data_IF_835553315781
#
_entry.id   IF_835553315781
#
_cell.length_a   1.000
_cell.length_b   1.000
_cell.length_c   1.000
_cell.angle_alpha   90.00
_cell.angle_beta   90.00
_cell.angle_gamma   90.00
#
_symmetry.space_group_name_H-M   'P 1'
#
loop_
_entity.id
_entity.type
_entity.pdbx_description
1 polymer ?
#
# COMPACT_ATOMS: atom_id res chain seq x y z
N UNK A 1 99.76 -37.70 22.25
CA UNK A 1 99.11 -36.30 21.61
C UNK A 1 98.81 -36.16 20.24
N UNK A 2 97.23 -36.43 20.19
CA UNK A 2 97.01 -36.26 18.97
C UNK A 2 95.72 -35.65 18.66
N UNK A 3 95.05 -34.56 18.53
CA UNK A 3 93.58 -34.43 18.81
C UNK A 3 92.28 -34.63 17.98
N UNK A 4 91.51 -35.43 18.01
CA UNK A 4 90.57 -35.89 17.10
C UNK A 4 89.35 -34.76 17.41
N UNK A 5 89.44 -33.85 16.26
CA UNK A 5 88.79 -32.89 16.06
C UNK A 5 87.58 -34.08 15.27
N UNK A 6 86.28 -33.29 16.35
CA UNK A 6 84.84 -33.53 16.56
C UNK A 6 84.42 -32.53 15.21
N UNK A 7 84.20 -32.90 14.41
CA UNK A 7 83.18 -31.74 13.58
C UNK A 7 81.54 -32.52 14.07
N UNK A 8 81.11 -31.37 14.33
CA UNK A 8 79.88 -30.83 15.10
C UNK A 8 78.29 -30.44 13.59
N UNK A 9 78.07 -31.14 13.38
CA UNK A 9 76.82 -30.94 12.11
C UNK A 9 75.64 -30.66 13.09
N UNK A 10 75.28 -28.83 13.14
CA UNK A 10 74.55 -28.34 13.00
C UNK A 10 73.53 -28.76 12.14
N UNK A 11 71.78 -29.40 12.62
CA UNK A 11 70.84 -29.63 12.00
C UNK A 11 70.28 -28.18 11.19
N UNK A 12 70.03 -28.25 10.17
CA UNK A 12 69.23 -26.98 9.45
C UNK A 12 67.73 -26.65 9.82
N UNK A 13 67.45 -26.27 11.22
CA UNK A 13 66.35 -26.14 11.68
C UNK A 13 65.47 -24.57 11.09
N UNK A 14 65.31 -23.95 9.70
CA UNK A 14 65.17 -22.56 9.04
C UNK A 14 64.13 -22.70 8.27
N UNK A 15 63.42 -23.64 8.10
CA UNK A 15 62.67 -23.84 7.00
C UNK A 15 61.13 -24.27 6.91
N UNK A 16 60.69 -24.94 8.47
CA UNK A 16 59.34 -24.78 9.09
C UNK A 16 58.75 -23.94 10.00
N UNK A 17 59.71 -22.41 10.57
CA UNK A 17 59.19 -21.56 10.87
C UNK A 17 58.28 -20.74 9.61
N UNK A 18 58.81 -21.15 8.75
CA UNK A 18 57.77 -19.91 7.90
C UNK A 18 56.70 -19.91 7.32
N UNK A 19 56.43 -21.27 7.05
CA UNK A 19 55.29 -22.48 6.98
C UNK A 19 54.31 -21.90 7.66
N UNK A 20 54.40 -21.23 9.16
CA UNK A 20 53.64 -21.19 10.58
C UNK A 20 53.14 -19.75 10.59
N UNK A 21 53.96 -18.98 9.95
CA UNK A 21 54.00 -17.36 9.47
C UNK A 21 52.94 -17.30 8.31
N UNK A 22 53.86 -17.53 7.37
CA UNK A 22 52.76 -17.43 6.13
C UNK A 22 50.95 -18.16 6.07
N UNK A 23 51.00 -19.08 6.58
CA UNK A 23 49.41 -19.80 6.85
C UNK A 23 48.88 -18.82 7.90
N UNK A 24 49.47 -18.11 8.94
CA UNK A 24 48.76 -17.34 9.86
C UNK A 24 48.42 -15.90 9.12
N UNK A 25 48.43 -16.10 7.96
CA UNK A 25 48.30 -14.60 7.81
C UNK A 25 47.39 -14.99 6.58
N UNK A 26 47.38 -16.03 5.61
CA UNK A 26 46.67 -16.45 4.82
C UNK A 26 45.11 -16.83 5.18
N UNK A 27 45.55 -17.04 6.29
CA UNK A 27 43.96 -17.98 6.48
C UNK A 27 42.81 -16.94 6.97
N UNK A 28 43.30 -16.09 8.07
CA UNK A 28 42.26 -14.24 8.49
C UNK A 28 41.93 -14.06 6.65
N UNK A 29 42.82 -13.98 5.81
CA UNK A 29 42.54 -13.27 4.90
C UNK A 29 41.12 -14.08 4.28
N UNK A 30 41.69 -15.08 3.74
CA UNK A 30 40.73 -16.02 3.40
C UNK A 30 39.09 -16.31 3.89
N UNK A 31 39.43 -16.28 5.07
CA UNK A 31 37.91 -16.36 5.92
C UNK A 31 37.26 -14.68 5.76
N UNK A 32 38.09 -13.98 6.10
CA UNK A 32 37.40 -12.98 5.67
C UNK A 32 36.67 -12.41 3.84
N UNK A 33 37.44 -12.89 3.07
CA UNK A 33 36.49 -13.09 1.80
C UNK A 33 35.89 -14.21 1.61
N UNK A 34 35.91 -15.24 2.73
CA UNK A 34 34.56 -16.24 2.25
C UNK A 34 33.26 -15.86 3.13
N UNK A 35 33.70 -14.90 4.66
CA UNK A 35 32.99 -14.27 5.03
C UNK A 35 31.96 -12.99 4.24
N UNK A 36 32.57 -12.28 3.53
CA UNK A 36 32.12 -11.09 2.59
C UNK A 36 31.14 -11.68 0.84
N UNK A 37 31.90 -12.85 0.89
CA UNK A 37 31.01 -13.50 0.03
C UNK A 37 29.86 -13.82 0.20
N UNK A 38 29.85 -14.78 1.53
CA UNK A 38 28.64 -15.48 2.78
C UNK A 38 27.62 -13.91 2.79
N UNK A 39 28.31 -12.75 3.20
CA UNK A 39 27.18 -11.68 3.75
C UNK A 39 26.72 -11.57 2.10
N UNK A 40 27.58 -10.97 1.03
CA UNK A 40 26.92 -10.89 -0.15
C UNK A 40 25.55 -11.74 -0.58
N UNK A 41 25.88 -12.92 -0.64
CA UNK A 41 25.39 -13.67 -1.01
C UNK A 41 23.82 -13.75 -0.72
N UNK A 42 23.97 -14.02 1.18
CA UNK A 42 22.42 -13.29 1.59
C UNK A 42 21.64 -12.53 1.08
N UNK A 43 22.94 -11.07 1.64
CA UNK A 43 21.99 -10.17 0.74
C UNK A 43 21.06 -10.23 -0.36
N UNK A 44 21.44 -10.59 -1.25
CA UNK A 44 20.91 -10.98 -3.00
C UNK A 44 19.74 -12.02 -2.53
N UNK A 45 20.08 -12.61 -1.60
CA UNK A 45 19.30 -13.49 -1.51
C UNK A 45 17.95 -13.11 -0.71
N UNK A 46 18.17 -12.06 0.43
CA UNK A 46 16.99 -11.26 0.76
C UNK A 46 16.53 -10.64 -0.30
N UNK A 47 17.13 -9.82 -1.43
CA UNK A 47 16.39 -9.15 -2.16
C UNK A 47 15.67 -9.75 -3.16
N UNK A 48 16.01 -11.18 -3.75
CA UNK A 48 15.07 -12.23 -4.11
C UNK A 48 13.47 -12.31 -3.47
N UNK A 49 13.74 -12.53 -2.01
CA UNK A 49 12.79 -13.36 -1.63
C UNK A 49 11.75 -11.91 -1.37
N UNK A 50 12.09 -10.56 -0.83
CA UNK A 50 11.45 -9.87 -1.09
C UNK A 50 10.98 -9.22 -2.20
N UNK A 51 11.38 -9.18 -3.43
CA UNK A 51 11.48 -8.65 -4.52
C UNK A 51 10.01 -9.75 -5.22
N UNK A 52 10.30 -11.55 -4.25
CA UNK A 52 9.07 -12.07 -5.42
C UNK A 52 7.57 -11.80 -4.57
N UNK A 53 8.10 -11.63 -2.82
CA UNK A 53 7.22 -11.55 -2.03
C UNK A 53 6.50 -10.24 -2.69
N UNK A 54 6.66 -8.98 -2.90
CA UNK A 54 6.44 -7.97 -3.51
C UNK A 54 5.75 -7.89 -5.32
N UNK A 55 6.20 -8.85 -5.54
CA UNK A 55 5.28 -9.35 -6.94
C UNK A 55 4.07 -9.95 -7.29
N UNK A 56 4.17 -10.94 -5.74
CA UNK A 56 2.96 -11.82 -5.00
C UNK A 56 1.93 -10.52 -5.23
N UNK A 57 2.46 -10.41 -3.65
CA UNK A 57 1.93 -8.66 -3.27
C UNK A 57 0.71 -7.93 -4.80
N UNK A 58 1.86 -7.52 -5.53
CA UNK A 58 1.12 -6.61 -6.66
C UNK A 58 0.30 -7.51 -7.56
N UNK A 59 0.28 -9.02 -7.89
CA UNK A 59 -0.41 -9.67 -8.61
C UNK A 59 -2.06 -9.78 -7.98
N UNK A 60 -1.66 -10.07 -6.25
CA UNK A 60 -3.00 -9.98 -5.79
C UNK A 60 -4.19 -8.72 -5.74
N UNK A 61 -3.11 -7.71 -5.88
CA UNK A 61 -3.70 -6.30 -5.56
C UNK A 61 -4.31 -6.17 -6.84
N UNK A 62 -3.92 -6.15 -8.12
CA UNK A 62 -4.17 -6.23 -9.42
C UNK A 62 -5.46 -7.00 -10.03
N UNK A 63 -5.73 -8.26 -8.79
CA UNK A 63 -6.99 -8.53 -8.73
C UNK A 63 -8.26 -8.09 -7.74
N UNK A 64 -8.10 -7.46 -6.94
CA UNK A 64 -8.75 -6.99 -6.38
C UNK A 64 -9.35 -5.13 -6.59
N UNK A 65 -8.72 -4.65 -7.54
CA UNK A 65 -9.24 -3.26 -8.33
C UNK A 65 -10.78 -4.27 -8.68
N UNK A 66 -10.55 -5.17 -10.10
CA UNK A 66 -12.10 -5.75 -10.64
C UNK A 66 -12.84 -6.49 -9.74
N UNK A 67 -12.21 -6.80 -8.89
CA UNK A 67 -13.26 -7.18 -8.05
C UNK A 67 -14.14 -6.58 -7.26
N UNK A 68 -13.58 -5.33 -7.04
CA UNK A 68 -14.07 -4.26 -6.15
C UNK A 68 -15.33 -3.88 -6.96
N UNK A 69 -15.17 -3.66 -8.45
CA UNK A 69 -16.09 -3.30 -9.54
C UNK A 69 -17.40 -3.72 -9.54
N UNK A 70 -17.05 -5.42 -8.94
CA UNK A 70 -17.96 -6.41 -9.27
C UNK A 70 -18.90 -6.45 -8.60
N UNK A 71 -18.06 -6.10 -7.11
CA UNK A 71 -19.05 -6.33 -5.54
C UNK A 71 -19.86 -5.32 -5.31
N UNK A 72 -19.74 -3.86 -6.37
CA UNK A 72 -21.04 -3.13 -6.00
C UNK A 72 -22.08 -2.98 -6.68
N UNK A 73 -22.34 -4.37 -8.04
CA UNK A 73 -23.40 -4.43 -8.57
C UNK A 73 -24.08 -5.59 -7.82
N UNK A 74 -23.92 -6.46 -6.54
CA UNK A 74 -24.08 -7.54 -5.53
C UNK A 74 -25.21 -6.32 -4.57
N UNK A 75 -26.25 -7.49 -4.33
CA UNK A 75 -27.31 -6.41 -2.66
C UNK A 75 -26.45 -6.90 -1.75
N UNK A 76 -25.70 -8.38 -1.65
CA UNK A 76 -24.76 -8.85 -0.28
C UNK A 76 -23.37 -8.74 -0.87
N UNK A 77 -22.45 -8.04 -0.93
CA UNK A 77 -21.32 -7.80 -0.96
C UNK A 77 -20.06 -8.76 0.06
N UNK A 78 -21.10 -8.42 1.32
CA UNK A 78 -19.96 -9.32 2.69
C UNK A 78 -20.27 -10.71 2.38
N UNK A 79 -21.63 -11.18 2.26
CA UNK A 79 -21.62 -12.72 1.97
C UNK A 79 -20.74 -13.31 0.66
N UNK A 80 -20.94 -12.94 -0.54
CA UNK A 80 -19.93 -12.76 -1.41
C UNK A 80 -18.57 -12.84 -0.89
N UNK A 81 -17.91 -12.37 -0.88
CA UNK A 81 -16.77 -11.76 -0.01
C UNK A 81 -16.14 -13.23 0.73
N UNK A 82 -16.92 -13.39 1.85
CA UNK A 82 -16.25 -14.55 3.10
C UNK A 82 -16.46 -15.26 1.97
N UNK A 83 -16.97 -16.02 1.12
CA UNK A 83 -17.55 -17.45 0.68
C UNK A 83 -16.17 -17.40 -0.05
N UNK A 84 -15.93 -16.41 -1.19
CA UNK A 84 -14.66 -16.29 -2.32
C UNK A 84 -13.39 -16.39 -1.90
N UNK A 85 -12.94 -15.17 -0.67
CA UNK A 85 -11.80 -14.60 -0.17
C UNK A 85 -11.41 -14.82 1.12
N UNK A 86 -10.96 -16.34 1.52
CA UNK A 86 -10.90 -16.71 2.77
C UNK A 86 -9.95 -16.41 2.98
N UNK A 87 -9.33 -15.38 3.15
CA UNK A 87 -8.42 -14.39 3.85
C UNK A 87 -9.18 -13.18 4.24
N UNK A 88 -9.42 -13.33 5.46
CA UNK A 88 -10.17 -11.71 6.29
C UNK A 88 -9.73 -10.41 5.22
N UNK A 89 -7.99 -10.29 5.42
CA UNK A 89 -7.81 -8.74 5.11
C UNK A 89 -7.98 -8.76 4.02
N UNK A 90 -7.97 -9.47 2.80
CA UNK A 90 -8.07 -9.54 1.68
C UNK A 90 -9.60 -9.31 1.08
N UNK A 91 -10.59 -9.86 2.38
CA UNK A 91 -11.99 -9.35 2.22
C UNK A 91 -12.11 -7.96 2.37
N UNK A 92 -11.80 -7.32 3.74
CA UNK A 92 -11.59 -6.27 4.43
C UNK A 92 -11.24 -5.49 3.03
N UNK A 93 -10.22 -5.54 2.34
CA UNK A 93 -9.69 -4.84 1.36
C UNK A 93 -10.56 -4.97 0.28
N UNK A 94 -11.12 -5.93 -0.27
CA UNK A 94 -12.18 -5.81 -1.38
C UNK A 94 -13.43 -4.88 -1.49
N UNK A 95 -13.96 -5.28 -0.01
CA UNK A 95 -14.94 -5.11 0.42
C UNK A 95 -14.81 -3.23 0.75
N UNK A 96 -13.49 -2.64 1.24
CA UNK A 96 -12.85 -1.10 1.39
C UNK A 96 -13.10 -0.36 -0.20
N UNK A 97 -11.94 -1.44 -1.05
CA UNK A 97 -12.37 -1.38 -2.94
C UNK A 97 -13.60 -1.19 -3.38
N UNK A 98 -14.78 -1.19 -2.92
CA UNK A 98 -15.90 -0.77 -3.11
C UNK A 98 -16.30 0.49 -3.13
N UNK A 99 -15.79 1.31 -2.46
CA UNK A 99 -15.48 2.71 -2.34
C UNK A 99 -14.02 3.38 -2.97
N UNK A 100 -14.08 4.58 -3.45
CA UNK A 100 -12.70 5.08 -3.71
C UNK A 100 -11.31 4.93 -2.68
N UNK A 101 -11.16 4.55 -2.25
CA UNK A 101 -10.47 3.92 -1.19
C UNK A 101 -9.30 3.28 -1.57
N UNK A 102 -9.46 2.73 -3.17
CA UNK A 102 -8.47 2.16 -3.75
C UNK A 102 -6.95 2.21 -3.93
N UNK A 103 -6.93 3.64 -3.73
CA UNK A 103 -5.66 4.76 -3.59
C UNK A 103 -5.13 4.59 -2.00
N UNK A 104 -5.86 4.93 -1.03
CA UNK A 104 -5.46 4.55 0.05
C UNK A 104 -4.73 3.33 0.84
N UNK A 105 -5.96 2.26 -0.05
CA UNK A 105 -5.39 0.48 0.39
C UNK A 105 -3.82 0.22 -0.49
N UNK A 106 -3.91 1.21 -1.03
CA UNK A 106 -2.23 1.16 -1.96
C UNK A 106 -1.53 1.41 -1.36
N UNK A 107 -1.44 2.94 -0.11
CA UNK A 107 -0.32 2.92 0.76
C UNK A 107 -0.55 2.35 2.08
N UNK A 108 -1.66 1.39 2.58
CA UNK A 108 -1.93 1.14 3.93
C UNK A 108 -0.66 0.42 4.14
N UNK A 109 -0.75 0.63 5.45
CA UNK A 109 0.39 -0.79 6.47
C UNK A 109 -0.18 -2.65 5.85
N UNK A 110 -1.55 -2.82 5.39
CA UNK A 110 -1.80 -3.80 4.40
C UNK A 110 -0.84 -4.87 3.94
N UNK A 111 -0.39 -3.68 2.78
CA UNK A 111 0.48 -4.38 1.53
C UNK A 111 1.83 -4.43 2.47
N UNK A 112 2.43 -3.70 3.21
CA UNK A 112 3.35 -4.48 3.93
C UNK A 112 3.51 -5.38 4.71
N UNK A 113 2.26 -5.72 5.59
CA UNK A 113 1.63 -7.10 6.20
C UNK A 113 1.53 -8.24 4.93
N UNK A 114 1.28 -7.82 3.92
CA UNK A 114 0.84 -9.13 2.70
C UNK A 114 2.14 -8.97 2.31
N UNK A 115 2.67 -8.35 1.97
CA UNK A 115 4.58 -8.48 1.68
C UNK A 115 5.16 -9.65 2.48
N UNK A 116 5.00 -9.23 4.03
CA UNK A 116 5.58 -9.73 5.04
C UNK A 116 5.30 -11.09 5.04
N UNK A 117 3.72 -11.14 4.91
CA UNK A 117 3.53 -12.81 4.88
C UNK A 117 3.75 -13.29 3.62
N UNK A 118 3.92 -13.40 2.44
CA UNK A 118 4.77 -13.75 1.17
C UNK A 118 6.30 -13.80 1.65
N UNK A 119 6.50 -12.82 2.28
CA UNK A 119 8.26 -13.05 2.16
C UNK A 119 8.19 -14.38 3.70
N UNK A 120 7.80 -14.67 4.33
CA UNK A 120 7.54 -15.77 5.26
C UNK A 120 7.10 -16.85 4.84
N UNK A 121 6.69 -16.97 3.71
CA UNK A 121 5.99 -18.07 3.37
C UNK A 121 7.40 -18.78 2.44
N UNK A 122 7.80 -17.56 1.56
CA UNK A 122 9.29 -17.88 0.33
C UNK A 122 10.24 -18.50 1.33
N UNK A 123 10.45 -17.76 2.66
CA UNK A 123 11.37 -17.72 3.31
C UNK A 123 11.31 -19.04 3.94
N UNK A 124 10.27 -19.62 4.39
CA UNK A 124 10.03 -21.18 4.99
C UNK A 124 10.00 -22.21 4.37
N UNK A 125 9.92 -21.82 2.61
CA UNK A 125 9.65 -23.07 1.53
C UNK A 125 10.98 -23.00 1.17
N UNK A 126 12.18 -21.78 1.66
CA UNK A 126 13.26 -22.42 1.19
C UNK A 126 14.03 -22.47 2.44
N UNK A 127 13.45 -23.14 3.47
CA UNK A 127 14.19 -23.48 4.60
C UNK A 127 15.60 -22.23 5.43
N UNK A 128 14.71 -20.87 4.96
CA UNK A 128 15.89 -19.68 5.68
C UNK A 128 14.66 -18.76 6.45
N UNK A 129 15.47 -18.08 7.47
CA UNK A 129 14.45 -16.68 7.78
C UNK A 129 14.50 -15.56 7.12
N UNK A 130 13.63 -15.32 7.51
CA UNK A 130 12.45 -13.92 6.54
C UNK A 130 13.39 -12.81 6.86
N UNK A 131 13.92 -12.41 5.46
CA UNK A 131 14.56 -10.90 5.54
C UNK A 131 13.94 -10.05 7.01
N UNK A 132 14.92 -9.45 7.72
CA UNK A 132 14.68 -8.65 8.61
C UNK A 132 15.18 -7.28 8.55
N UNK A 133 14.47 -6.62 9.20
CA UNK A 133 14.71 -4.42 9.09
C UNK A 133 13.66 -3.24 8.73
N UNK A 134 13.86 -2.25 9.07
CA UNK A 134 12.60 -1.55 8.91
C UNK A 134 12.31 -1.47 7.22
N UNK A 135 10.89 -1.59 6.79
CA UNK A 135 10.49 -1.65 5.54
C UNK A 135 9.84 -0.10 5.27
N UNK A 136 9.91 0.65 4.39
CA UNK A 136 9.16 1.80 3.76
C UNK A 136 8.48 0.84 2.78
N UNK A 137 6.90 1.35 2.41
CA UNK A 137 6.20 0.74 1.13
C UNK A 137 5.66 2.39 0.67
N UNK A 138 6.23 2.54 -0.28
CA UNK A 138 5.46 4.02 -1.40
C UNK A 138 4.96 3.44 -3.09
N UNK A 139 4.01 4.15 -3.21
CA UNK A 139 3.26 3.91 -4.88
C UNK A 139 3.50 4.70 -5.14
N UNK A 140 4.14 4.34 -6.63
CA UNK A 140 4.31 5.55 -7.61
C UNK A 140 3.20 5.07 -8.70
N UNK A 141 2.91 6.40 -9.43
CA UNK A 141 2.06 6.26 -10.59
C UNK A 141 2.06 6.89 -11.74
N UNK A 142 3.11 5.67 -12.80
CA UNK A 142 3.75 6.25 -13.97
C UNK A 142 2.07 6.70 -14.87
N UNK A 143 1.99 7.93 -15.23
CA UNK A 143 0.85 8.43 -16.11
C UNK A 143 1.10 8.05 -17.58
N UNK A 144 2.65 8.15 -18.00
CA UNK A 144 3.00 8.11 -19.12
C UNK A 144 3.08 6.75 -19.65
N UNK A 145 3.32 5.37 -18.92
CA UNK A 145 3.35 4.22 -19.42
C UNK A 145 2.32 3.58 -18.65
N UNK A 146 1.61 4.22 -17.95
CA UNK A 146 -0.26 3.45 -17.39
C UNK A 146 0.57 2.34 -16.75
N UNK A 147 1.39 2.86 -15.34
CA UNK A 147 1.36 1.57 -14.53
C UNK A 147 1.97 2.23 -13.13
N UNK A 148 1.40 1.45 -12.21
CA UNK A 148 1.52 1.41 -10.87
C UNK A 148 2.79 0.98 -10.60
N UNK A 149 3.26 1.49 -9.84
CA UNK A 149 4.99 0.62 -9.26
C UNK A 149 5.24 0.48 -7.52
N UNK A 150 4.88 -0.38 -6.90
CA UNK A 150 4.98 -0.87 -5.67
C UNK A 150 6.65 -0.44 -5.15
N UNK A 151 6.94 0.67 -4.53
CA UNK A 151 8.49 0.86 -3.83
C UNK A 151 8.59 0.02 -2.86
N UNK A 152 9.38 -0.51 -2.46
CA UNK A 152 9.50 -1.00 -1.29
C UNK A 152 11.00 -0.75 -0.79
N UNK A 153 11.46 0.11 0.20
CA UNK A 153 12.22 0.15 0.66
C UNK A 153 12.89 -0.42 2.06
N UNK A 154 13.91 -1.40 1.92
CA UNK A 154 14.48 -1.93 3.45
C UNK A 154 15.40 -1.33 4.12
N UNK A 155 16.07 -1.31 5.43
CA UNK A 155 16.73 -0.02 5.58
C UNK A 155 17.82 -1.83 5.73
N UNK A 156 19.11 -1.37 5.62
CA UNK A 156 20.69 -2.65 5.55
C UNK A 156 21.30 -1.79 6.68
N UNK A 157 21.41 -2.39 7.99
CA UNK A 157 23.11 -2.28 8.96
C UNK A 157 23.64 -2.84 8.42
N UNK A 158 24.75 -2.45 7.61
CA UNK A 158 26.26 -2.83 7.38
C UNK A 158 27.56 -2.34 8.25
N UNK A 159 28.63 -2.86 8.16
CA UNK A 159 29.83 -2.49 8.72
C UNK A 159 30.20 -1.28 8.57
N UNK A 160 29.71 -1.10 7.36
CA UNK A 160 30.47 0.04 6.41
C UNK A 160 29.20 1.58 6.48
N UNK A 161 28.27 1.47 7.28
CA UNK A 161 27.10 2.01 7.44
C UNK A 161 25.81 1.51 7.37
N UNK A 162 25.01 2.58 7.27
CA UNK A 162 23.29 2.17 6.84
C UNK A 162 22.99 2.89 5.64
N UNK A 163 22.41 1.98 4.81
CA UNK A 163 21.73 2.22 3.54
C UNK A 163 20.76 1.54 3.28
N UNK A 164 19.46 2.16 2.45
CA UNK A 164 18.43 1.36 1.83
C UNK A 164 18.05 0.72 0.36
N UNK A 165 18.12 -0.04 0.42
CA UNK A 165 18.12 -1.09 -0.46
C UNK A 165 16.37 -0.99 -1.12
N UNK A 166 16.16 -0.84 -2.47
CA UNK A 166 15.20 -0.68 -3.23
C UNK A 166 14.55 -1.84 -4.03
N UNK A 167 13.37 -2.35 -3.92
CA UNK A 167 13.13 -3.11 -4.51
C UNK A 167 11.98 -2.51 -4.84
N UNK A 168 11.65 -2.75 -6.78
CA UNK A 168 10.48 -2.44 -6.84
C UNK A 168 9.27 -3.42 -8.01
N UNK A 169 8.20 -3.47 -7.86
CA UNK A 169 7.25 -4.27 -8.44
C UNK A 169 6.26 -3.33 -9.36
N UNK A 170 5.87 -3.90 -10.25
CA UNK A 170 4.98 -3.37 -11.32
C UNK A 170 2.86 -3.74 -10.38
N UNK A 171 1.96 -3.10 -10.83
CA UNK A 171 0.64 -3.36 -10.61
C UNK A 171 0.01 -3.50 -12.05
N UNK A 172 -0.05 -4.67 -12.62
CA UNK A 172 -0.43 -5.09 -13.97
C UNK A 172 -2.01 -4.43 -13.57
N UNK A 173 -2.12 -3.49 -14.16
CA UNK A 173 -3.80 -2.68 -14.11
C UNK A 173 -4.40 -2.92 -15.70
N UNK A 174 -5.63 -3.73 -15.20
CA UNK A 174 -6.08 -4.27 -16.19
C UNK A 174 -6.79 -3.27 -16.48
N UNK A 175 -7.91 -2.38 -15.66
CA UNK A 175 -8.97 -1.41 -16.04
C UNK A 175 -8.23 -0.25 -16.45
N UNK A 176 -8.67 0.06 -17.85
CA UNK A 176 -7.90 1.14 -18.55
C UNK A 176 -8.65 2.77 -17.95
N UNK A 177 -9.09 2.73 -17.24
CA UNK A 177 -9.82 4.20 -16.13
C UNK A 177 -8.96 4.53 -15.37
N UNK A 178 -7.96 4.04 -15.05
CA UNK A 178 -6.69 4.04 -14.09
C UNK A 178 -6.01 5.54 -14.95
N UNK A 179 -6.34 5.33 -16.15
CA UNK A 179 -5.46 6.28 -16.54
C UNK A 179 -5.76 6.79 -18.09
N UNK A 180 -7.30 6.90 -18.19
CA UNK A 180 -8.00 7.46 -18.86
C UNK A 180 -7.87 9.33 -18.64
N UNK A 181 -7.13 9.96 -18.82
CA UNK A 181 -7.08 11.47 -19.35
C UNK A 181 -7.63 11.96 -20.08
N UNK A 182 -8.87 11.57 -19.47
CA UNK A 182 -10.00 12.60 -20.73
C UNK A 182 -9.79 14.15 -20.51
N UNK A 183 -8.23 14.80 -21.05
CA UNK A 183 -8.29 16.01 -20.54
C UNK A 183 -9.43 16.23 -22.36
N UNK A 184 -10.85 16.73 -21.70
CA UNK A 184 -11.75 17.40 -22.48
C UNK A 184 -12.26 18.39 -21.70
N UNK A 185 -11.15 19.74 -21.84
CA UNK A 185 -11.46 20.86 -21.51
C UNK A 185 -13.16 21.36 -22.20
N UNK A 186 -13.99 20.95 -21.87
CA UNK A 186 -15.31 20.87 -22.30
C UNK A 186 -16.83 21.10 -21.22
N UNK A 187 -17.05 22.40 -21.38
CA UNK A 187 -18.05 22.55 -19.74
C UNK A 187 -18.70 20.83 -19.29
N UNK A 188 -18.01 20.99 -17.88
CA UNK A 188 -18.33 20.07 -17.16
C UNK A 188 -19.59 19.38 -17.01
N UNK A 189 -20.49 18.40 -17.72
CA UNK A 189 -21.75 18.08 -17.62
C UNK A 189 -21.68 17.32 -16.37
N UNK A 190 -22.45 17.50 -15.48
CA UNK A 190 -22.52 16.72 -14.30
C UNK A 190 -22.91 15.19 -14.42
N UNK A 191 -23.46 14.91 -15.97
CA UNK A 191 -24.36 13.88 -16.37
C UNK A 191 -23.35 12.94 -16.73
N UNK A 192 -23.22 11.30 -16.67
CA UNK A 192 -22.27 10.40 -16.78
C UNK A 192 -20.78 10.19 -15.79
N UNK A 193 -20.93 11.00 -14.96
CA UNK A 193 -19.69 10.82 -13.75
C UNK A 193 -20.59 9.27 -12.89
N UNK A 194 -21.93 9.17 -12.77
CA UNK A 194 -21.72 7.77 -11.99
C UNK A 194 -21.67 6.39 -13.02
N UNK A 195 -21.98 6.41 -14.66
CA UNK A 195 -21.35 5.73 -15.33
C UNK A 195 -20.04 5.21 -15.34
N UNK A 196 -19.15 6.30 -14.67
CA UNK A 196 -17.84 5.66 -14.88
C UNK A 196 -17.56 4.32 -13.48
N UNK A 197 -16.36 4.01 -13.70
CA UNK A 197 -15.74 3.35 -12.97
C UNK A 197 -14.76 3.88 -11.29
N UNK A 198 -15.71 2.78 -10.26
CA UNK A 198 -15.24 3.89 -8.74
C UNK A 198 -13.75 4.76 -8.92
N UNK A 199 -13.18 4.32 -9.30
CA UNK A 199 -11.92 5.09 -9.35
C UNK A 199 -11.49 6.12 -9.85
N UNK A 200 -12.46 6.43 -11.47
CA UNK A 200 -12.68 7.28 -11.99
C UNK A 200 -13.36 8.18 -11.60
N UNK A 201 -14.58 7.66 -10.95
CA UNK A 201 -15.61 8.49 -10.47
C UNK A 201 -14.73 9.21 -9.48
N UNK A 202 -14.51 8.74 -8.07
CA UNK A 202 -13.77 8.79 -7.18
C UNK A 202 -12.51 10.25 -7.41
N UNK A 203 -11.76 9.89 -9.14
CA UNK A 203 -10.79 11.07 -9.34
C UNK A 203 -11.36 12.21 -9.88
N UNK A 204 -12.74 12.38 -10.29
CA UNK A 204 -13.17 13.21 -11.05
C UNK A 204 -13.41 14.44 -9.66
N UNK A 205 -14.61 13.43 -9.00
CA UNK A 205 -15.18 14.17 -7.93
C UNK A 205 -14.01 14.74 -6.77
N UNK A 206 -12.78 13.92 -6.56
CA UNK A 206 -11.79 14.92 -5.82
C UNK A 206 -11.09 15.93 -6.51
N UNK A 207 -10.98 16.00 -7.63
CA UNK A 207 -11.03 17.53 -8.80
C UNK A 207 -11.55 18.38 -8.65
N UNK A 208 -13.28 17.73 -8.67
CA UNK A 208 -14.52 19.04 -8.74
C UNK A 208 -14.45 19.85 -7.28
N UNK A 209 -14.20 18.91 -5.91
CA UNK A 209 -14.21 19.81 -5.00
C UNK A 209 -12.85 19.90 -4.32
N UNK A 210 -11.83 20.44 -5.41
CA UNK A 210 -10.45 20.72 -4.81
C UNK A 210 -9.79 19.59 -4.12
N UNK A 211 -9.43 18.58 -4.49
CA UNK A 211 -8.53 17.34 -4.06
C UNK A 211 -7.52 18.01 -4.04
N UNK A 212 -6.26 18.25 -4.30
CA UNK A 212 -4.90 18.28 -4.17
C UNK A 212 -3.69 17.44 -4.30
N UNK A 213 -3.84 16.88 -2.55
CA UNK A 213 -2.92 15.64 -2.31
C UNK A 213 -3.00 14.53 -3.39
N UNK A 214 -2.00 13.74 -3.42
CA UNK A 214 -1.67 12.73 -4.26
C UNK A 214 -2.84 11.78 -4.07
N UNK A 215 -2.95 11.11 -5.74
CA UNK A 215 -4.09 9.98 -5.66
C UNK A 215 -3.89 9.32 -4.75
N UNK A 216 -2.97 8.91 -4.31
CA UNK A 216 -2.78 7.52 -2.83
C UNK A 216 -2.60 8.11 -1.39
N UNK A 217 -2.83 9.49 -1.53
CA UNK A 217 -2.36 10.41 0.10
C UNK A 217 -3.41 9.49 0.58
N UNK A 218 -2.99 8.96 2.03
CA UNK A 218 -3.39 7.86 2.87
C UNK A 218 -4.85 8.81 3.63
N UNK A 219 -6.02 8.33 3.08
CA UNK A 219 -7.58 9.10 3.89
C UNK A 219 -8.22 10.35 3.47
N UNK A 220 -7.50 11.45 3.07
CA UNK A 220 -7.73 12.64 2.46
C UNK A 220 -7.48 13.18 1.30
N UNK A 221 -8.23 13.77 1.00
CA UNK A 221 -7.96 14.50 -0.47
C UNK A 221 -7.42 15.81 -0.64
N UNK A 222 -7.18 16.77 0.51
CA UNK A 222 -6.80 18.21 0.65
C UNK A 222 -6.20 18.20 1.91
N UNK A 223 -5.71 19.15 1.84
CA UNK A 223 -4.70 19.60 3.36
C UNK A 223 -4.94 21.34 3.00
N UNK A 224 -5.57 22.06 4.28
CA UNK A 224 -4.97 23.74 3.78
C UNK A 224 -4.00 24.16 4.94
N UNK A 225 -3.35 23.16 5.74
CA UNK A 225 -2.82 23.96 6.53
C UNK A 225 -3.51 23.65 7.93
N UNK A 226 -4.85 23.56 8.03
CA UNK A 226 -5.27 23.20 9.06
C UNK A 226 -6.87 22.15 9.65
N UNK A 227 -7.35 22.10 8.15
CA UNK A 227 -8.44 21.56 7.90
C UNK A 227 -8.00 19.88 6.79
N UNK A 228 -8.44 18.80 7.03
CA UNK A 228 -7.71 17.59 6.80
C UNK A 228 -9.22 17.13 6.23
N UNK A 229 -9.60 17.08 4.85
CA UNK A 229 -10.57 16.95 3.82
C UNK A 229 -10.88 15.26 3.25
N UNK A 230 -11.60 14.66 3.64
CA UNK A 230 -11.83 13.71 2.86
C UNK A 230 -13.11 13.53 1.80
N UNK A 231 -12.60 13.92 0.61
CA UNK A 231 -13.69 13.75 -0.37
C UNK A 231 -13.85 12.14 -0.84
N UNK A 232 -14.85 11.69 -0.48
CA UNK A 232 -15.81 10.55 -1.27
C UNK A 232 -17.17 10.38 -1.84
N UNK A 233 -16.71 8.98 -2.77
CA UNK A 233 -18.47 9.13 -3.71
C UNK A 233 -18.67 7.88 -3.09
N UNK A 234 -20.24 7.57 -2.99
CA UNK A 234 -21.44 6.73 -2.98
C UNK A 234 -22.62 6.65 -4.03
N UNK A 235 -22.36 5.77 -4.74
CA UNK A 235 -23.84 5.65 -5.26
C UNK A 235 -25.00 5.08 -4.78
N UNK A 236 -25.60 5.70 -3.97
CA UNK A 236 -26.96 4.85 -3.31
C UNK A 236 -27.85 4.36 -4.16
N UNK A 237 -27.58 4.59 -5.15
CA UNK A 237 -28.53 3.44 -5.97
C UNK A 237 -28.10 2.21 -6.39
N UNK A 238 -26.99 1.91 -5.73
CA UNK A 238 -26.42 0.33 -6.31
C UNK A 238 -26.93 -0.53 -5.15
N UNK A 239 -27.25 -1.75 -5.62
CA UNK A 239 -27.81 -2.94 -4.88
C UNK A 239 -26.89 -2.78 -3.56
N UNK A 240 -25.80 -2.99 -3.30
CA UNK A 240 -24.77 -3.06 -1.82
C UNK A 240 -25.58 -1.71 -0.93
N UNK A 241 -26.20 -1.09 -1.17
CA UNK A 241 -26.56 0.14 -0.80
C UNK A 241 -28.07 0.22 -0.67
N UNK A 242 -29.09 -1.13 -0.86
CA UNK A 242 -30.25 -0.65 -0.56
C UNK A 242 -31.23 -0.19 0.54
N UNK A 243 -30.07 -0.86 1.53
CA UNK A 243 -30.29 -0.78 2.84
C UNK A 243 -29.93 0.70 3.56
N UNK A 244 -30.50 1.42 4.35
CA UNK A 244 -29.98 2.27 5.40
C UNK A 244 -29.15 2.02 6.16
N UNK A 245 -28.87 0.89 6.38
CA UNK A 245 -27.82 0.24 7.49
C UNK A 245 -26.68 0.03 6.85
N UNK A 246 -26.72 -0.31 5.68
CA UNK A 246 -25.31 -0.70 5.13
C UNK A 246 -24.74 1.01 4.59
N UNK A 247 -25.53 1.53 4.37
CA UNK A 247 -25.19 3.22 4.07
C UNK A 247 -24.80 3.53 5.93
N UNK A 248 -25.29 3.60 6.70
CA UNK A 248 -25.03 3.92 7.97
C UNK A 248 -23.46 3.38 8.35
N UNK A 249 -23.20 1.83 8.66
CA UNK A 249 -22.38 1.00 8.58
C UNK A 249 -20.99 1.44 7.90
N UNK A 250 -21.10 2.02 6.41
CA UNK A 250 -19.79 2.55 5.44
C UNK A 250 -19.90 3.86 6.16
N UNK A 251 -20.43 4.62 6.47
CA UNK A 251 -20.46 6.27 6.50
C UNK A 251 -19.63 6.13 7.89
N UNK A 252 -19.97 5.53 8.78
CA UNK A 252 -19.19 5.23 10.63
C UNK A 252 -17.83 5.00 10.04
N UNK A 253 -17.48 4.02 8.80
CA UNK A 253 -15.90 3.35 8.71
C UNK A 253 -15.49 4.77 8.13
N UNK A 254 -16.12 5.35 7.54
CA UNK A 254 -15.47 6.32 6.63
C UNK A 254 -14.94 7.94 7.73
N UNK A 255 -15.64 7.77 8.69
CA UNK A 255 -15.83 9.12 9.32
C UNK A 255 -15.30 8.54 10.68
N UNK A 256 -14.67 7.34 10.81
CA UNK A 256 -13.96 6.67 11.58
C UNK A 256 -12.61 6.29 11.83
N UNK A 257 -12.18 6.35 10.30
CA UNK A 257 -10.98 6.33 9.35
C UNK A 257 -10.23 8.16 9.65
N UNK A 258 -10.83 9.20 8.80
CA UNK A 258 -11.11 10.72 9.14
C UNK A 258 -10.77 10.94 10.59
N UNK A 259 -11.21 10.41 11.42
CA UNK A 259 -11.09 10.96 12.74
C UNK A 259 -10.04 9.99 13.14
N UNK A 260 -8.84 8.92 13.14
CA UNK A 260 -8.10 8.28 13.66
C UNK A 260 -6.91 9.05 12.68
N UNK A 261 -7.13 9.26 11.83
CA UNK A 261 -6.08 9.78 10.51
C UNK A 261 -5.03 11.12 11.50
N UNK A 262 -3.79 10.65 11.64
CA UNK A 262 -3.08 11.75 12.66
C UNK A 262 -2.03 12.82 11.53
N UNK A 263 -2.14 12.38 9.97
CA UNK A 263 -1.41 12.57 9.33
C UNK A 263 -0.21 11.83 8.49
N UNK A 264 0.72 11.56 7.30
CA UNK A 264 1.48 10.95 6.72
C UNK A 264 2.70 11.67 6.53
N UNK A 265 2.72 13.35 6.61
CA UNK A 265 3.80 13.91 6.32
C UNK A 265 3.49 14.43 4.81
N UNK A 266 4.65 14.60 4.22
CA UNK A 266 4.98 14.86 2.78
C UNK A 266 4.11 16.33 2.21
N UNK A 267 3.33 15.91 1.29
CA UNK A 267 2.96 17.15 0.69
C UNK A 267 1.06 17.29 1.59
N UNK A 268 1.14 16.36 2.99
CA UNK A 268 -0.12 16.46 3.54
C UNK A 268 0.58 16.45 5.08
N UNK A 269 -0.41 16.68 6.07
CA UNK A 269 -0.09 17.31 7.21
C UNK A 269 0.73 16.16 7.79
N UNK A 270 1.93 16.93 8.73
CA UNK A 270 2.05 15.96 9.91
C UNK A 270 1.40 15.78 10.82
N UNK A 271 1.75 14.49 11.50
CA UNK A 271 1.28 13.71 12.75
C UNK A 271 0.63 14.88 13.55
N UNK A 272 -0.11 14.87 14.18
CA UNK A 272 -0.88 15.58 15.14
C UNK A 272 -1.26 17.28 14.90
N UNK A 273 -0.74 17.66 13.67
CA UNK A 273 -1.41 18.93 13.04
C UNK A 273 -2.58 19.25 12.57
N UNK A 274 -3.60 17.83 12.60
CA UNK A 274 -4.77 18.41 11.99
C UNK A 274 -5.87 18.64 12.93
N UNK A 275 -6.39 20.38 12.98
CA UNK A 275 -7.15 20.92 13.48
C UNK A 275 -8.25 20.39 13.61
N UNK A 276 -9.04 20.78 11.79
CA UNK A 276 -10.29 19.69 11.91
C UNK A 276 -10.18 18.83 10.50
N UNK A 277 -11.67 18.07 10.46
CA UNK A 277 -11.69 17.27 10.26
C UNK A 277 -13.13 17.01 9.14
N UNK A 278 -13.06 17.27 7.99
CA UNK A 278 -14.27 17.12 6.69
C UNK A 278 -14.21 16.27 6.09
N UNK A 279 -15.34 14.88 6.07
CA UNK A 279 -15.84 14.32 5.35
C UNK A 279 -17.01 15.01 4.27
N UNK A 280 -16.48 15.50 3.01
CA UNK A 280 -17.47 15.85 1.83
C UNK A 280 -17.54 14.14 1.34
N UNK A 281 -19.17 13.58 1.11
CA UNK A 281 -19.47 12.66 0.62
C UNK A 281 -20.54 13.05 -0.22
N UNK A 282 -20.47 12.26 -1.38
CA UNK A 282 -20.84 12.95 -2.72
C UNK A 282 -22.23 11.73 -3.36
N UNK A 283 -23.24 12.58 -3.68
CA UNK A 283 -24.48 11.17 -3.68
C UNK A 283 -25.06 11.53 -4.86
N UNK A 284 -25.29 10.63 -5.77
CA UNK A 284 -26.70 10.76 -6.93
C UNK A 284 -28.02 11.61 -6.37
N UNK A 285 -28.20 12.58 -7.07
CA UNK A 285 -29.42 13.34 -7.33
C UNK A 285 -30.86 12.22 -7.32
N UNK A 286 -30.60 10.95 -7.19
CA UNK A 286 -31.40 9.90 -7.90
C UNK A 286 -32.73 10.07 -6.28
N UNK A 287 -33.73 10.04 -6.60
CA UNK A 287 -35.08 9.78 -5.60
C UNK A 287 -34.33 8.33 -5.06
N UNK A 288 -34.25 7.86 -3.57
CA UNK A 288 -34.05 6.68 -2.65
C UNK A 288 -35.20 7.01 -1.47
N UNK A 289 -35.69 5.36 -1.57
CA UNK A 289 -37.11 5.32 -1.05
C UNK A 289 -36.51 5.56 0.61
N UNK A 290 -35.59 5.48 0.94
CA UNK A 290 -35.06 5.46 2.15
C UNK A 290 -34.42 6.94 2.99
N UNK A 291 -33.88 7.37 1.76
CA UNK A 291 -33.86 8.70 2.14
C UNK A 291 -34.56 9.51 3.06
N UNK A 292 -34.30 10.27 3.89
CA UNK A 292 -34.65 11.29 4.81
C UNK A 292 -34.02 12.12 5.50
N UNK A 293 -34.38 13.28 5.48
CA UNK A 293 -33.87 14.52 6.21
C UNK A 293 -33.27 14.54 7.42
N UNK A 294 -34.53 13.42 8.17
CA UNK A 294 -34.18 13.61 9.89
C UNK A 294 -32.91 12.33 9.96
N UNK A 295 -32.68 11.20 8.75
CA UNK A 295 -31.43 10.33 8.55
C UNK A 295 -30.36 11.11 8.75
N UNK A 296 -30.62 11.91 7.53
CA UNK A 296 -29.21 12.40 7.33
C UNK A 296 -28.65 13.55 8.62
N UNK A 297 -29.05 14.10 9.11
CA UNK A 297 -29.69 15.00 10.06
C UNK A 297 -28.62 14.06 11.02
N UNK A 298 -29.37 13.13 11.62
CA UNK A 298 -28.39 11.98 12.57
C UNK A 298 -27.03 11.43 11.93
N UNK A 299 -27.33 11.18 10.54
CA UNK A 299 -25.64 10.74 10.52
C UNK A 299 -24.36 12.01 10.38
N UNK A 300 -24.84 12.84 10.44
CA UNK A 300 -24.10 14.42 10.42
C UNK A 300 -23.88 14.52 12.32
N UNK A 301 -25.18 14.39 13.09
CA UNK A 301 -24.59 14.26 14.21
C UNK A 301 -23.43 13.64 14.77
N UNK A 302 -24.09 12.07 14.16
CA UNK A 302 -23.02 11.14 14.35
C UNK A 302 -21.65 11.65 14.54
N UNK A 303 -20.86 11.78 13.12
CA UNK A 303 -20.16 12.31 12.82
C UNK A 303 -19.42 13.39 13.30
N UNK A 304 -20.24 14.64 13.90
CA UNK A 304 -19.65 15.77 14.60
C UNK A 304 -19.34 14.91 16.04
N UNK A 305 -19.63 14.04 16.74
CA UNK A 305 -19.28 13.54 18.13
C UNK A 305 -17.94 13.19 18.14
N UNK A 306 -17.52 12.73 16.39
CA UNK A 306 -16.38 11.93 16.44
C UNK A 306 -15.03 12.57 16.18
N UNK A 307 -15.75 14.10 16.42
CA UNK A 307 -14.67 14.56 15.54
C UNK A 307 -14.99 16.02 14.22
N UNK A 308 -15.75 15.19 13.05
CA UNK A 308 -15.83 15.01 11.89
C UNK A 308 -16.94 16.23 11.47
N UNK A 309 -16.67 16.82 10.46
CA UNK A 309 -17.30 17.47 9.82
C UNK A 309 -18.17 16.60 8.64
N UNK A 310 -19.18 15.95 8.41
CA UNK A 310 -20.04 15.54 7.18
C UNK A 310 -20.38 16.36 6.74
N UNK A 311 -20.62 16.15 5.42
CA UNK A 311 -20.97 17.28 4.70
C UNK A 311 -21.02 16.44 3.32
N UNK A 312 -23.00 16.00 3.32
CA UNK A 312 -23.41 15.25 1.96
C UNK A 312 -23.85 16.38 0.99
N UNK A 313 -23.18 16.09 0.02
CA UNK A 313 -23.43 16.80 -1.55
C UNK A 313 -24.45 15.98 -2.84
N UNK A 314 -25.34 16.52 -3.09
CA UNK A 314 -25.85 15.52 -4.55
C UNK A 314 -25.54 16.46 -5.48
N UNK A 315 -24.95 14.99 -6.51
CA UNK A 315 -24.51 15.95 -7.76
C UNK A 315 -24.46 14.37 -9.18
N UNK A 316 -25.18 15.06 -10.17
CA UNK A 316 -25.27 14.52 -10.97
C UNK A 316 -26.93 13.05 -10.95
N UNK A 317 -26.90 11.89 -12.19
CA UNK A 317 -28.01 11.57 -11.61
C UNK A 317 -27.35 9.85 -11.92
N UNK A 318 -27.93 8.61 -11.34
CA UNK A 318 -26.95 7.91 -11.32
C UNK A 318 -28.12 7.00 -12.84
N UNK A 319 -27.62 6.35 -13.58
CA UNK A 319 -28.55 5.72 -14.51
C UNK A 319 -27.68 4.31 -14.73
N UNK A 320 -26.84 3.60 -13.60
CA UNK A 320 -25.97 2.16 -13.73
C UNK A 320 -26.87 1.21 -13.25
N UNK A 321 -27.63 1.37 -12.80
CA UNK A 321 -28.99 0.92 -11.88
C UNK A 321 -30.18 0.71 -12.12
N UNK A 322 -31.03 1.64 -12.99
CA UNK A 322 -32.04 1.87 -13.70
C UNK A 322 -32.32 0.42 -14.39
N UNK A 323 -33.24 -0.40 -13.75
CA UNK A 323 -33.64 -1.33 -15.17
C UNK A 323 -34.27 -1.01 -16.31
N UNK A 324 -33.59 -1.91 -17.49
CA UNK A 324 -34.01 -1.44 -19.03
C UNK A 324 -35.64 -1.44 -19.18
#
# INVERSE_FOLDING_TARGET
MNETTRDIHRPAAKHQASLSLETAIVFPLVLIIVLMFSIAVQGEQDAMILSHALDQTAKEIALLLPVADLLERVADPEMLVKQWIPNDLLAHVALDGMTDIAATVLVSPFILSRVDTWATEIAEGRNRQKPMGERRLAVDVDNENKTVWLILSLKKDTPTGQYYDVIRSRIPIWNAGLFSSNEHSGEESYDGIWELSNFERGQKFRKLFGGHLPLFYPVIASWDGTEATSIKSMDWTAPSYSSPVHVEKRIDRLVSDLASFEGAGGEGPEPGSILYRRLILVIPKNEIPWKSQALLDRWVASAAQMGVVLDIRECGTSHVHDEP
#
